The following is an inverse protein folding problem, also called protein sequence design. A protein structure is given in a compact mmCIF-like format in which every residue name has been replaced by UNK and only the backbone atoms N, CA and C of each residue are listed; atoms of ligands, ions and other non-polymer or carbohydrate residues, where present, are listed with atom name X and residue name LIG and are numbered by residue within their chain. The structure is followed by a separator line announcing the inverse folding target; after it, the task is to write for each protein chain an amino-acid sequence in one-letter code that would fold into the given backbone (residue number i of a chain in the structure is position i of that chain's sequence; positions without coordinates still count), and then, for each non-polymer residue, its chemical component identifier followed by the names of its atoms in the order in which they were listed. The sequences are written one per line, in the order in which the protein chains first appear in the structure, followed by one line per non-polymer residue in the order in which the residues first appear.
data_IF_604929310041
#
_entry.id   IF_604929310041
#
_cell.length_a   1.000
_cell.length_b   1.000
_cell.length_c   1.000
_cell.angle_alpha   90.00
_cell.angle_beta   90.00
_cell.angle_gamma   90.00
#
_symmetry.space_group_name_H-M   'P 1'
#
loop_
_entity.id
_entity.type
_entity.pdbx_description
1 polymer ?
#
# COMPACT_ATOMS: atom_id res chain seq x y z
N UNK A 1 -8.84 -14.75 -11.99
CA UNK A 1 -7.70 -13.08 -12.76
C UNK A 1 -7.64 -13.12 -11.21
N UNK A 2 -5.95 -12.68 -11.53
CA UNK A 2 -5.65 -12.13 -9.59
C UNK A 2 -5.64 -10.78 -9.88
N UNK A 3 -5.89 -10.50 -7.93
CA UNK A 3 -6.54 -8.73 -7.96
C UNK A 3 -4.73 -8.17 -7.64
N UNK A 4 -5.20 -7.49 -8.53
CA UNK A 4 -3.64 -6.22 -8.54
C UNK A 4 -3.43 -5.62 -7.02
N UNK A 5 -1.99 -5.82 -6.82
CA UNK A 5 -1.51 -5.43 -5.35
C UNK A 5 -0.96 -4.24 -5.05
N UNK A 6 -0.74 -3.63 -6.49
CA UNK A 6 -0.10 -2.13 -6.49
C UNK A 6 -1.23 -1.37 -7.34
N UNK A 7 -0.95 0.40 -7.25
CA UNK A 7 -1.43 0.51 -8.46
C UNK A 7 -0.99 2.05 -8.22
N UNK A 8 -0.86 2.93 -9.50
CA UNK A 8 0.16 4.26 -9.44
C UNK A 8 -1.52 5.40 -9.95
N UNK A 9 -1.97 6.17 -9.20
CA UNK A 9 -2.79 6.87 -9.38
C UNK A 9 -2.07 8.83 -10.16
N UNK A 10 -2.71 9.35 -10.80
CA UNK A 10 -2.12 10.81 -11.09
C UNK A 10 -3.24 11.76 -10.32
N UNK A 11 -2.91 12.63 -9.45
CA UNK A 11 -2.83 13.58 -8.57
C UNK A 11 -3.46 14.82 -9.15
N UNK A 12 -4.81 14.97 -9.63
CA UNK A 12 -5.27 15.71 -10.55
C UNK A 12 -6.02 16.89 -9.90
N UNK A 13 -6.11 17.06 -8.23
CA UNK A 13 -5.95 18.13 -8.00
C UNK A 13 -4.87 18.14 -6.59
N UNK A 14 -3.79 19.68 -6.89
CA UNK A 14 -3.25 19.61 -5.16
C UNK A 14 -3.81 19.41 -4.35
N UNK A 15 -3.36 18.79 -3.02
CA UNK A 15 -3.46 18.17 -1.65
C UNK A 15 -3.03 18.79 -0.95
N UNK A 16 -2.99 18.68 0.74
CA UNK A 16 -2.22 19.06 1.58
C UNK A 16 -1.77 17.20 2.00
N UNK A 17 -0.71 16.81 2.59
CA UNK A 17 0.16 15.92 3.00
C UNK A 17 1.00 16.13 3.71
N UNK A 18 0.77 16.33 5.13
CA UNK A 18 1.53 16.91 6.37
C UNK A 18 1.22 18.35 6.11
N UNK A 19 2.42 18.47 6.50
CA UNK A 19 3.11 19.70 6.30
C UNK A 19 3.45 20.33 4.30
N UNK A 20 3.29 19.65 3.82
CA UNK A 20 3.60 19.40 2.42
C UNK A 20 2.43 19.59 1.14
N UNK A 21 2.65 20.75 0.48
CA UNK A 21 1.08 20.26 -0.88
C UNK A 21 1.80 19.94 -1.84
N UNK A 22 0.79 18.34 -2.19
CA UNK A 22 1.32 17.77 -3.38
C UNK A 22 0.79 18.37 -4.40
N UNK A 23 1.66 18.67 -5.33
CA UNK A 23 1.37 19.39 -6.81
C UNK A 23 0.32 18.57 -7.41
N UNK A 24 -0.46 19.49 -8.22
CA UNK A 24 -1.26 18.68 -9.67
C UNK A 24 -0.32 18.04 -9.98
N UNK A 25 -0.59 16.79 -10.68
CA UNK A 25 0.33 15.98 -11.48
C UNK A 25 1.51 14.87 -11.08
N UNK A 26 1.21 15.18 -9.46
CA UNK A 26 1.81 13.65 -9.04
C UNK A 26 1.59 12.86 -8.45
N UNK A 27 2.42 11.55 -9.01
CA UNK A 27 2.00 10.00 -8.79
C UNK A 27 1.50 9.58 -7.31
N UNK A 28 0.43 9.20 -7.08
CA UNK A 28 0.40 7.86 -5.94
C UNK A 28 0.33 7.19 -6.05
N UNK A 29 1.44 6.16 -5.35
CA UNK A 29 1.52 5.01 -5.23
C UNK A 29 0.56 4.44 -4.10
N UNK A 30 -0.31 3.24 -4.63
CA UNK A 30 -0.71 2.81 -3.90
C UNK A 30 -0.48 1.25 -3.74
N UNK A 31 -0.98 0.44 -2.23
CA UNK A 31 -0.77 -0.61 -2.25
C UNK A 31 -2.17 -1.52 -1.74
N UNK A 32 -2.44 -2.13 -1.85
CA UNK A 32 -3.45 -3.40 -1.35
C UNK A 32 -3.05 -4.06 -0.33
N UNK A 33 -4.12 -3.27 1.11
CA UNK A 33 -3.89 -4.49 2.21
C UNK A 33 -5.26 -5.00 2.44
N UNK A 34 -5.15 -6.07 3.01
CA UNK A 34 -5.86 -6.59 3.75
C UNK A 34 -7.12 -7.44 1.93
N UNK A 35 -6.43 -7.36 0.80
CA UNK A 35 -7.48 -7.46 0.05
C UNK A 35 -8.27 -6.55 -0.20
N UNK A 36 -8.79 -5.87 0.46
CA UNK A 36 -9.78 -5.03 0.56
C UNK A 36 -9.61 -3.66 0.54
N UNK A 37 -8.40 -2.64 0.52
CA UNK A 37 -8.53 -1.20 0.89
C UNK A 37 -7.23 -1.15 0.27
N UNK A 38 -7.28 0.68 -0.09
CA UNK A 38 -5.82 0.83 -0.87
C UNK A 38 -4.72 2.04 0.24
N UNK A 39 -3.90 1.40 0.44
CA UNK A 39 -3.22 2.24 1.14
C UNK A 39 -1.83 3.17 0.88
N UNK A 40 -1.43 4.64 0.43
CA UNK A 40 -0.89 4.89 -0.37
C UNK A 40 0.50 5.01 0.77
N UNK A 41 1.47 4.08 -0.18
CA UNK A 41 2.55 4.39 0.42
C UNK A 41 3.87 4.96 -0.02
N UNK A 42 3.87 6.14 -1.18
CA UNK A 42 4.17 7.06 -1.60
C UNK A 42 3.59 7.79 -2.68
N UNK A 43 4.43 9.02 -2.29
CA UNK A 43 3.87 10.08 -3.73
C UNK A 43 5.15 10.48 -4.58
N UNK A 44 5.21 10.72 -5.44
CA UNK A 44 6.34 10.88 -6.51
C UNK A 44 5.90 11.99 -7.28
N UNK A 45 7.03 12.69 -8.27
CA UNK A 45 6.55 13.66 -9.25
C UNK A 45 6.10 13.32 -10.55
N UNK A 46 7.01 11.83 -10.84
CA UNK A 46 7.35 11.14 -11.89
C UNK A 46 7.00 9.70 -11.82
N UNK A 47 6.61 9.47 -13.21
CA UNK A 47 6.49 7.52 -12.78
C UNK A 47 7.42 6.80 -12.88
N UNK A 48 8.65 7.09 -12.85
CA UNK A 48 9.93 6.71 -12.58
C UNK A 48 10.02 6.02 -11.01
N UNK A 49 9.85 7.78 -10.34
CA UNK A 49 10.33 7.51 -9.32
C UNK A 49 8.78 6.69 -8.79
N UNK A 50 7.71 6.82 -9.14
CA UNK A 50 6.30 5.65 -8.44
C UNK A 50 6.78 4.51 -8.65
N UNK A 51 7.64 3.54 -9.99
CA UNK A 51 7.56 2.60 -10.00
C UNK A 51 9.11 2.01 -8.92
N UNK A 52 9.98 3.24 -9.03
CA UNK A 52 11.22 3.15 -7.99
C UNK A 52 10.26 2.08 -6.82
N UNK A 53 9.56 3.57 -6.30
CA UNK A 53 8.84 2.68 -4.83
C UNK A 53 8.00 1.69 -4.86
N UNK A 54 7.39 1.32 -5.68
CA UNK A 54 7.18 0.20 -6.23
C UNK A 54 8.12 -1.31 -5.58
N UNK A 55 9.17 -1.28 -6.24
CA UNK A 55 10.23 -1.71 -6.04
C UNK A 55 10.84 -2.17 -5.06
N UNK A 56 10.87 -0.92 -4.17
CA UNK A 56 11.28 -0.80 -3.25
C UNK A 56 10.54 -1.63 -2.15
N UNK A 57 9.18 -0.85 -1.84
CA UNK A 57 8.67 -1.85 -1.32
C UNK A 57 8.49 -3.53 -1.12
N UNK A 58 8.04 -3.84 -2.71
CA UNK A 58 8.28 -5.29 -2.65
C UNK A 58 9.55 -5.64 -2.31
N UNK A 59 10.74 -5.61 -2.22
CA UNK A 59 12.44 -5.57 -1.50
C UNK A 59 12.12 -5.61 -0.52
N UNK A 60 11.71 -4.79 0.58
CA UNK A 60 11.14 -4.29 1.85
C UNK A 60 10.53 -5.57 2.22
N UNK A 61 9.25 -5.61 1.53
CA UNK A 61 8.58 -6.79 2.30
C UNK A 61 8.91 -8.41 1.86
N UNK A 62 9.57 -8.15 0.83
CA UNK A 62 10.49 -9.60 0.25
C UNK A 62 11.23 -10.14 2.16
N UNK A 63 12.71 -9.06 2.07
CA UNK A 63 13.42 -8.90 2.97
C UNK A 63 13.18 -8.95 4.79
N UNK A 64 12.03 -8.11 4.66
CA UNK A 64 11.11 -8.16 5.77
C UNK A 64 10.88 -10.25 5.74
N UNK A 65 10.28 -10.84 5.47
CA UNK A 65 10.15 -11.89 5.26
C UNK A 65 8.63 -12.13 5.84
N UNK A 66 8.01 -11.80 5.73
CA UNK A 66 6.37 -11.63 6.52
C UNK A 66 5.78 -12.21 5.49
N UNK A 67 6.04 -13.59 5.91
CA UNK A 67 4.74 -14.48 6.06
C UNK A 67 3.78 -14.03 6.57
N UNK A 68 2.21 -14.28 6.09
CA UNK A 68 1.18 -14.06 6.43
C UNK A 68 1.14 -14.62 7.87
N UNK A 69 1.54 -13.79 9.09
CA UNK A 69 1.62 -14.78 10.40
C UNK A 69 -0.27 -14.61 10.67
N UNK A 70 -0.63 -15.91 10.60
CA UNK A 70 -2.05 -15.69 11.39
C UNK A 70 -1.80 -15.55 12.93
N UNK A 71 -2.01 -13.78 13.23
CA UNK A 71 -1.73 -13.51 14.60
C UNK A 71 -2.62 -14.18 15.32
N UNK A 72 -4.08 -14.33 15.04
CA UNK A 72 -4.78 -15.61 15.91
C UNK A 72 -5.67 -16.41 15.15
N UNK A 73 -6.75 -17.11 15.16
CA UNK A 73 -7.60 -17.78 14.32
C UNK A 73 -8.56 -17.45 15.46
N UNK A 74 -9.90 -17.43 14.77
CA UNK A 74 -10.91 -16.83 15.50
C UNK A 74 -12.36 -17.57 14.99
N UNK A 75 -12.77 -18.00 15.92
CA UNK A 75 -14.25 -18.91 15.76
C UNK A 75 -15.06 -18.52 14.75
N UNK A 76 -16.40 -19.12 14.20
CA UNK A 76 -17.58 -18.16 13.42
C UNK A 76 -18.24 -17.45 13.63
N UNK A 77 -18.13 -17.14 15.33
CA UNK A 77 -18.89 -16.57 16.32
C UNK A 77 -17.92 -15.24 16.44
N UNK A 78 -16.54 -14.86 16.14
CA UNK A 78 -15.54 -14.03 15.72
C UNK A 78 -14.91 -13.99 16.90
N UNK A 79 -14.76 -14.48 17.99
CA UNK A 79 -14.22 -14.89 19.05
C UNK A 79 -12.84 -15.66 19.06
N UNK A 80 -11.52 -15.38 19.47
CA UNK A 80 -10.31 -16.01 19.30
C UNK A 80 -10.35 -16.83 19.83
N UNK A 81 -9.86 -18.11 19.22
CA UNK A 81 -9.22 -19.87 19.62
C UNK A 81 -7.91 -19.47 19.64
N UNK A 82 -7.71 -19.11 21.62
CA UNK A 82 -6.43 -18.55 22.18
C UNK A 82 -5.12 -19.51 21.82
N UNK A 83 -4.04 -19.06 21.70
CA UNK A 83 -2.37 -19.51 21.89
C UNK A 83 -2.38 -20.97 21.50
#
# INVERSE_FOLDING_TARGET
MGRPMYRIRQITRARPRGEALLFVSAFQVQRRGAALFWCEIACCLDRVGAEAAIRTDVIARRRARIKPRVLSQFDRDGQALGK
#
